data_IF_837852453369
#
_entry.id   IF_837852453369
#
_cell.length_a   1.000
_cell.length_b   1.000
_cell.length_c   1.000
_cell.angle_alpha   90.00
_cell.angle_beta   90.00
_cell.angle_gamma   90.00
#
_symmetry.space_group_name_H-M   'P 1'
#
loop_
_entity.id
_entity.type
_entity.pdbx_description
1 polymer ?
#
# COMPACT_ATOMS: atom_id res chain seq x y z
N UNK A 1 3.31 -13.21 10.12
CA UNK A 1 3.03 -12.85 8.94
C UNK A 1 3.74 -13.12 7.89
N UNK A 2 5.15 -13.27 8.20
CA UNK A 2 5.95 -14.06 7.32
C UNK A 2 5.53 -15.12 6.71
N UNK A 3 5.58 -15.95 7.82
CA UNK A 3 4.94 -17.40 7.36
C UNK A 3 4.17 -17.58 6.66
N UNK A 4 2.76 -16.90 7.29
CA UNK A 4 1.58 -16.58 6.68
C UNK A 4 1.22 -16.39 5.40
N UNK A 5 2.35 -15.65 4.97
CA UNK A 5 2.12 -14.66 3.58
C UNK A 5 3.33 -15.58 2.81
N UNK A 6 3.67 -16.40 3.13
CA UNK A 6 4.36 -17.64 1.93
C UNK A 6 5.47 -16.50 1.73
N UNK A 7 6.29 -15.92 2.33
CA UNK A 7 7.58 -15.10 1.88
C UNK A 7 8.42 -16.09 1.88
N UNK A 8 8.77 -17.49 2.33
CA UNK A 8 9.76 -18.64 2.29
C UNK A 8 10.29 -18.49 1.38
N UNK A 9 11.61 -18.25 0.98
CA UNK A 9 12.51 -18.29 -0.31
C UNK A 9 12.16 -17.78 -1.14
N UNK A 10 11.86 -16.39 -0.66
CA UNK A 10 11.96 -15.29 -1.90
C UNK A 10 12.34 -14.11 -1.16
N UNK A 11 13.08 -13.09 -1.87
CA UNK A 11 14.05 -12.29 -0.80
C UNK A 11 13.19 -10.53 -0.27
N UNK A 12 13.30 -10.82 0.88
CA UNK A 12 12.12 -9.87 1.28
C UNK A 12 12.75 -8.35 1.76
N UNK A 13 12.80 -7.46 1.34
CA UNK A 13 13.40 -6.02 2.04
C UNK A 13 12.49 -5.09 2.79
N UNK A 14 13.03 -4.94 4.42
CA UNK A 14 11.96 -4.32 4.70
C UNK A 14 12.49 -2.57 4.49
N UNK A 15 12.02 -1.84 3.90
CA UNK A 15 12.75 -0.65 4.24
C UNK A 15 11.82 0.38 5.16
N UNK A 16 12.56 1.34 5.82
CA UNK A 16 11.86 2.23 6.83
C UNK A 16 12.39 3.39 6.73
N UNK A 17 12.28 4.17 7.52
CA UNK A 17 13.19 5.04 7.76
C UNK A 17 14.05 5.29 8.73
N UNK A 18 14.58 6.55 8.98
CA UNK A 18 16.08 6.29 9.70
C UNK A 18 15.57 6.18 11.78
N UNK A 19 14.60 5.88 12.19
CA UNK A 19 14.29 5.86 13.08
C UNK A 19 14.80 5.03 14.26
N UNK A 20 15.41 5.46 15.44
CA UNK A 20 15.81 4.15 16.46
C UNK A 20 15.53 3.10 16.31
N UNK A 21 14.08 2.76 16.55
CA UNK A 21 13.79 1.37 17.01
C UNK A 21 13.90 0.63 15.71
N UNK A 22 14.19 1.29 15.00
CA UNK A 22 14.45 0.15 12.98
C UNK A 22 15.73 0.04 13.24
N UNK A 23 16.67 0.99 13.95
CA UNK A 23 18.25 0.59 13.71
C UNK A 23 18.55 -0.64 14.98
N UNK A 24 17.60 -0.87 15.86
CA UNK A 24 17.84 -1.23 17.63
C UNK A 24 18.71 -2.63 17.04
N UNK A 25 19.82 -3.22 17.75
CA UNK A 25 20.41 -4.21 16.95
C UNK A 25 19.11 -5.66 17.54
N UNK A 26 18.59 -5.90 18.41
CA UNK A 26 17.40 -6.57 19.31
C UNK A 26 16.38 -6.65 17.96
N UNK A 27 16.28 -5.33 16.90
CA UNK A 27 15.41 -5.54 15.62
C UNK A 27 16.04 -6.41 14.69
N UNK A 28 17.47 -5.67 14.11
CA UNK A 28 18.40 -6.15 13.60
C UNK A 28 18.84 -7.75 13.49
N UNK A 29 18.91 -8.48 14.81
CA UNK A 29 19.39 -9.74 14.47
C UNK A 29 17.56 -10.55 14.30
N UNK A 30 16.39 -10.20 14.54
CA UNK A 30 15.43 -10.50 14.38
C UNK A 30 15.26 -10.83 13.15
N UNK A 31 15.59 -9.64 11.88
CA UNK A 31 15.53 -9.68 10.53
C UNK A 31 16.34 -10.21 9.72
N UNK A 32 17.31 -10.48 9.97
CA UNK A 32 18.56 -11.62 9.62
C UNK A 32 18.27 -12.72 10.56
N UNK A 33 17.42 -13.27 11.25
CA UNK A 33 16.95 -14.62 11.78
C UNK A 33 15.94 -15.15 10.44
N UNK A 34 15.32 -13.88 10.14
CA UNK A 34 13.77 -14.01 9.27
C UNK A 34 14.24 -14.13 7.62
N UNK A 35 15.60 -13.87 7.79
CA UNK A 35 16.10 -13.47 5.96
C UNK A 35 15.68 -12.21 5.52
N UNK A 36 15.16 -11.46 6.56
CA UNK A 36 14.84 -10.31 5.58
C UNK A 36 15.97 -9.05 5.51
N UNK A 37 16.02 -8.40 4.94
CA UNK A 37 16.91 -7.42 4.32
C UNK A 37 16.34 -6.10 5.29
N UNK A 38 17.05 -5.33 5.36
CA UNK A 38 17.12 -4.05 6.04
C UNK A 38 17.44 -3.11 5.22
N UNK A 39 16.46 -2.20 4.71
CA UNK A 39 16.81 -1.27 3.82
C UNK A 39 16.51 0.51 4.24
N UNK A 40 17.13 1.53 4.17
CA UNK A 40 16.92 2.49 4.73
C UNK A 40 16.41 3.71 3.89
N UNK A 41 15.61 4.99 4.18
CA UNK A 41 15.80 6.21 3.84
C UNK A 41 17.03 6.82 3.98
N UNK A 42 17.04 7.60 2.88
CA UNK A 42 18.39 8.44 2.26
C UNK A 42 18.19 9.51 3.69
N UNK A 43 19.70 10.06 4.13
CA UNK A 43 19.50 10.88 4.86
C UNK A 43 19.33 12.44 3.95
N UNK A 44 17.78 12.94 4.49
CA UNK A 44 17.32 14.23 4.05
C UNK A 44 16.49 14.29 3.10
N UNK A 45 16.09 12.72 2.38
CA UNK A 45 15.31 12.74 1.72
C UNK A 45 13.83 12.61 1.86
N UNK A 46 13.11 13.42 2.18
CA UNK A 46 11.61 12.82 2.43
C UNK A 46 10.91 12.24 1.58
N UNK A 47 11.06 12.11 0.78
CA UNK A 47 10.58 11.23 -0.02
C UNK A 47 10.72 9.70 -0.61
N UNK A 48 11.38 9.36 0.22
CA UNK A 48 11.93 8.12 0.40
C UNK A 48 10.76 6.68 1.15
N UNK A 49 9.81 7.11 1.91
CA UNK A 49 8.58 6.47 2.92
C UNK A 49 7.64 6.87 2.57
N UNK A 50 7.39 7.42 1.01
CA UNK A 50 6.13 8.01 0.90
C UNK A 50 4.78 6.92 1.56
N UNK A 51 4.79 5.78 0.58
CA UNK A 51 4.23 4.81 1.63
C UNK A 51 3.65 4.80 2.73
N UNK A 52 4.53 4.31 3.44
CA UNK A 52 4.04 4.56 4.88
C UNK A 52 3.36 5.72 5.58
N UNK A 53 3.92 6.37 5.27
CA UNK A 53 3.07 8.11 5.13
C UNK A 53 1.87 8.28 5.02
N UNK A 54 1.42 7.98 3.40
CA UNK A 54 -0.22 7.94 3.10
C UNK A 54 -0.54 6.95 3.99
N UNK A 55 -0.41 5.60 4.74
CA UNK A 55 -0.37 4.69 5.20
C UNK A 55 -1.34 5.58 6.82
N UNK A 56 -0.36 6.24 7.85
CA UNK A 56 -0.28 6.69 8.77
C UNK A 56 -1.16 8.06 8.81
N UNK A 57 -1.16 8.68 7.27
CA UNK A 57 -2.37 9.69 6.87
C UNK A 57 -3.66 9.32 7.65
N UNK A 58 -3.51 8.26 6.33
CA UNK A 58 -4.93 7.50 6.29
C UNK A 58 -5.45 7.02 7.82
N UNK A 59 -4.92 6.23 8.17
CA UNK A 59 -5.44 5.54 9.87
C UNK A 59 -5.15 7.16 10.65
N UNK A 60 -4.55 8.10 10.67
CA UNK A 60 -4.73 9.24 11.51
C UNK A 60 -6.37 10.16 10.86
N UNK A 61 -6.44 9.85 9.78
CA UNK A 61 -7.70 10.64 9.70
C UNK A 61 -8.76 10.13 9.55
N UNK A 62 -8.78 8.97 10.03
CA UNK A 62 -10.08 8.10 10.10
C UNK A 62 -10.92 8.90 11.30
N UNK A 63 -12.09 8.80 11.23
CA UNK A 63 -13.52 9.35 12.23
C UNK A 63 -13.37 8.85 13.32
N UNK A 64 -12.83 7.56 13.18
CA UNK A 64 -12.80 6.31 14.42
C UNK A 64 -11.70 6.56 14.95
N UNK A 65 -10.67 7.16 14.50
CA UNK A 65 -9.50 7.57 15.55
C UNK A 65 -9.89 8.72 16.80
N UNK A 66 -9.33 7.62 17.93
CA UNK A 66 -9.39 8.64 19.33
C UNK A 66 -8.65 9.79 19.45
N UNK A 67 -9.04 11.31 19.27
CA UNK A 67 -8.37 12.38 19.43
C UNK A 67 -7.78 13.09 20.06
N UNK A 68 -8.11 11.89 21.47
CA UNK A 68 -7.35 11.79 23.07
C UNK A 68 -6.20 10.81 22.91
N UNK A 69 -6.22 9.99 21.71
CA UNK A 69 -5.47 8.46 22.02
C UNK A 69 -6.35 7.94 22.72
N UNK A 70 -5.24 6.52 23.15
CA UNK A 70 -6.44 5.23 23.65
C UNK A 70 -6.26 5.13 25.22
N UNK A 71 -6.89 4.46 25.60
CA UNK A 71 -6.61 4.68 27.60
C UNK A 71 -6.54 3.34 27.30
N UNK A 72 -6.18 2.08 27.05
CA UNK A 72 -5.14 0.98 27.43
C UNK A 72 -4.71 0.71 25.76
N UNK A 73 -3.64 0.07 25.92
CA UNK A 73 -2.67 -1.09 24.86
C UNK A 73 -3.44 -1.74 24.30
N UNK A 74 -4.59 -2.17 24.91
CA UNK A 74 -5.47 -3.46 24.02
C UNK A 74 -6.23 -2.77 23.54
N UNK A 75 -7.17 -1.79 23.85
CA UNK A 75 -7.84 -0.52 23.07
C UNK A 75 -6.82 0.01 21.40
N UNK A 76 -5.93 0.57 21.45
CA UNK A 76 -4.93 0.42 20.54
C UNK A 76 -4.65 -0.47 20.00
N UNK A 77 -4.50 -1.86 20.17
CA UNK A 77 -4.40 -3.14 19.44
C UNK A 77 -5.67 -3.32 18.51
N UNK A 78 -6.68 -3.62 19.55
CA UNK A 78 -8.01 -3.69 19.32
C UNK A 78 -7.94 -2.77 18.03
N UNK A 79 -8.22 -1.26 18.47
CA UNK A 79 -8.49 -0.53 16.67
C UNK A 79 -7.29 -0.58 15.50
N UNK A 80 -6.30 -0.92 16.40
CA UNK A 80 -5.33 -0.86 15.25
C UNK A 80 -5.30 -2.31 13.86
N UNK A 81 -6.16 -3.16 14.52
CA UNK A 81 -7.11 -4.77 13.99
C UNK A 81 -7.52 -4.42 13.10
N UNK A 82 -8.96 -3.69 13.64
CA UNK A 82 -10.00 -3.29 13.11
C UNK A 82 -9.55 -2.69 11.82
N UNK A 83 -8.83 -1.38 11.85
CA UNK A 83 -7.97 -0.39 10.44
C UNK A 83 -7.62 -1.15 10.01
N UNK A 84 -6.73 -2.66 10.07
CA UNK A 84 -5.70 -2.71 9.11
C UNK A 84 -6.88 -4.35 8.23
N UNK A 85 -7.90 -4.73 8.92
CA UNK A 85 -8.99 -5.48 8.18
C UNK A 85 -8.95 -4.95 7.54
N UNK A 86 -9.74 -3.73 7.93
CA UNK A 86 -10.46 -2.49 7.05
C UNK A 86 -9.88 -1.95 6.07
N UNK A 87 -8.61 -1.75 5.98
CA UNK A 87 -7.41 -1.14 5.36
C UNK A 87 -6.82 -1.98 4.29
N UNK A 88 -6.93 -3.54 4.62
CA UNK A 88 -6.58 -4.62 3.35
C UNK A 88 -7.75 -4.67 2.62
N UNK A 89 -8.73 -4.98 3.21
CA UNK A 89 -9.88 -6.09 2.65
C UNK A 89 -11.53 -4.75 1.84
N UNK A 90 -11.28 -3.59 2.61
CA UNK A 90 -12.69 -2.90 1.92
C UNK A 90 -12.22 -1.46 1.42
N UNK A 91 -10.81 -1.22 1.74
CA UNK A 91 -10.67 0.37 1.57
C UNK A 91 -9.93 0.28 -0.10
N UNK A 92 -10.72 1.24 -0.81
CA UNK A 92 -10.35 1.37 -2.40
C UNK A 92 -9.28 2.38 -2.71
N UNK A 93 -7.84 1.99 -2.50
CA UNK A 93 -6.99 2.58 -2.39
C UNK A 93 -6.71 3.07 -3.91
N UNK A 94 -6.72 4.61 -4.21
CA UNK A 94 -6.80 5.02 -5.38
C UNK A 94 -5.19 4.99 -6.40
N UNK A 95 -4.31 4.75 -5.44
CA UNK A 95 -3.02 4.39 -5.92
C UNK A 95 -2.63 3.02 -6.86
N UNK A 96 -3.57 2.19 -6.57
CA UNK A 96 -4.10 0.91 -7.41
C UNK A 96 -5.30 0.70 -8.15
N UNK A 97 -5.73 1.67 -8.69
CA UNK A 97 -7.04 1.98 -9.43
C UNK A 97 -8.41 1.48 -8.54
N UNK A 98 -8.12 1.94 -7.30
CA UNK A 98 -9.44 1.73 -6.51
C UNK A 98 -9.71 0.13 -6.44
N UNK A 99 -8.83 -0.74 -6.17
CA UNK A 99 -9.31 -2.07 -6.06
C UNK A 99 -8.73 -2.12 -4.23
N UNK A 100 -8.78 -3.12 -3.35
CA UNK A 100 -8.34 -2.78 -2.13
C UNK A 100 -7.24 -3.65 -2.24
N UNK A 101 -6.01 -3.55 -1.02
CA UNK A 101 -4.71 -4.18 -0.85
C UNK A 101 -4.82 -5.55 -1.09
N UNK A 102 -5.62 -6.09 -0.43
CA UNK A 102 -5.52 -7.99 -0.55
C UNK A 102 -6.33 -7.84 -1.72
N UNK A 103 -7.43 -8.01 -2.55
CA UNK A 103 -7.28 -7.91 -3.92
C UNK A 103 -5.98 -7.96 -4.72
N UNK A 104 -5.45 -6.97 -4.77
CA UNK A 104 -4.56 -6.42 -5.43
C UNK A 104 -3.12 -7.36 -5.32
N UNK A 105 -2.72 -7.77 -3.98
CA UNK A 105 -1.53 -8.72 -3.50
C UNK A 105 -2.21 -9.95 -3.79
N UNK A 106 -3.35 -10.44 -3.79
CA UNK A 106 -4.03 -12.05 -4.22
C UNK A 106 -4.11 -11.92 -5.83
N UNK A 107 -3.98 -11.30 -6.77
CA UNK A 107 -3.93 -10.69 -8.09
C UNK A 107 -5.56 -11.16 -8.47
N UNK A 108 -6.78 -10.80 -7.91
CA UNK A 108 -7.84 -11.04 -8.03
C UNK A 108 -8.07 -9.02 -8.83
N UNK A 109 -7.21 -8.38 -8.23
CA UNK A 109 -7.39 -6.75 -9.25
C UNK A 109 -7.55 -6.73 -10.68
N UNK A 110 -6.96 -7.95 -11.30
CA UNK A 110 -7.28 -8.31 -12.79
C UNK A 110 -8.25 -8.19 -13.11
N UNK A 111 -9.11 -9.49 -12.98
CA UNK A 111 -10.41 -9.33 -12.89
C UNK A 111 -11.53 -8.56 -12.61
N UNK A 112 -10.62 -7.72 -11.74
CA UNK A 112 -11.84 -6.21 -11.17
C UNK A 112 -11.49 -5.34 -12.20
N UNK A 113 -10.59 -5.08 -12.64
CA UNK A 113 -10.05 -3.88 -13.27
C UNK A 113 -10.46 -4.20 -14.72
N UNK A 114 -10.18 -5.36 -15.50
CA UNK A 114 -11.09 -5.83 -16.76
C UNK A 114 -12.46 -5.69 -16.65
N UNK A 115 -13.21 -6.14 -16.10
CA UNK A 115 -15.08 -5.66 -15.78
C UNK A 115 -15.07 -4.59 -15.46
N UNK A 116 -14.60 -3.64 -14.81
CA UNK A 116 -14.40 -1.87 -15.16
C UNK A 116 -14.51 -1.28 -16.10
N UNK A 117 -13.69 -1.77 -17.32
CA UNK A 117 -12.97 -1.55 -18.21
C UNK A 117 -14.46 -1.69 -19.41
N UNK A 118 -14.58 -2.98 -19.17
CA UNK A 118 -15.81 -3.25 -20.12
C UNK A 118 -16.95 -2.40 -19.53
N UNK A 119 -17.60 -2.23 -18.80
CA UNK A 119 -18.10 -1.65 -18.22
C UNK A 119 -18.43 0.39 -18.66
N UNK A 120 -17.33 0.68 -19.18
CA UNK A 120 -16.62 1.94 -19.25
C UNK A 120 -17.21 2.19 -20.67
N UNK A 121 -16.56 1.05 -21.37
CA UNK A 121 -16.55 0.68 -22.64
C UNK A 121 -18.26 0.73 -23.28
N UNK A 122 -18.82 0.03 -22.63
CA UNK A 122 -20.11 -0.36 -22.77
C UNK A 122 -21.25 0.99 -22.70
N UNK A 123 -20.36 1.78 -21.53
CA UNK A 123 -21.73 2.80 -21.33
C UNK A 123 -20.77 3.87 -22.33
N UNK A 124 -20.03 3.93 -22.78
CA UNK A 124 -19.49 4.78 -23.77
C UNK A 124 -20.16 4.70 -25.33
N UNK A 125 -20.67 3.22 -25.44
CA UNK A 125 -21.32 2.86 -26.60
C UNK A 125 -22.17 3.27 -26.74
N UNK A 126 -22.88 2.94 -25.63
CA UNK A 126 -24.40 3.51 -25.29
C UNK A 126 -24.89 4.88 -25.10
N UNK A 127 -24.18 5.99 -24.41
CA UNK A 127 -24.08 7.63 -24.22
C UNK A 127 -22.63 8.22 -25.03
N UNK A 128 -22.32 7.78 -26.22
CA UNK A 128 -20.86 8.60 -26.80
C UNK A 128 -21.08 9.84 -26.54
N UNK A 129 -21.82 10.39 -26.50
CA UNK A 129 -21.93 12.12 -26.05
C UNK A 129 -21.49 12.47 -25.01
N UNK A 130 -21.13 11.71 -23.72
CA UNK A 130 -21.22 11.86 -22.39
C UNK A 130 -19.47 11.62 -22.51
N UNK A 131 -18.88 11.53 -23.93
CA UNK A 131 -17.56 11.07 -23.19
C UNK A 131 -16.24 12.19 -24.42
N UNK A 132 -15.25 13.31 -24.17
CA UNK A 132 -15.32 14.15 -25.00
C UNK A 132 -13.91 13.26 -25.41
N UNK A 133 -13.66 12.07 -24.62
CA UNK A 133 -11.76 11.55 -24.58
C UNK A 133 -12.32 9.71 -24.45
N UNK A 134 -11.17 9.11 -24.46
CA UNK A 134 -11.25 7.73 -24.28
C UNK A 134 -12.04 7.17 -22.62
N UNK A 135 -12.02 6.37 -22.49
CA UNK A 135 -12.52 6.01 -21.18
C UNK A 135 -11.48 5.83 -20.59
N UNK A 136 -11.41 5.79 -19.38
CA UNK A 136 -10.26 5.71 -18.13
C UNK A 136 -9.31 4.78 -18.31
N UNK A 137 -7.84 4.99 -18.10
CA UNK A 137 -7.04 3.73 -18.36
C UNK A 137 -7.38 2.96 -17.30
N UNK A 138 -8.15 1.43 -16.90
CA UNK A 138 -7.83 0.48 -16.60
C UNK A 138 -6.68 -0.63 -16.21
N UNK A 139 -5.82 0.16 -16.80
CA UNK A 139 -4.59 -1.07 -17.37
C UNK A 139 -3.39 -1.56 -15.91
N UNK A 140 -3.65 -2.32 -15.17
CA UNK A 140 -2.97 -2.34 -13.71
C UNK A 140 -1.03 -2.53 -14.02
N UNK A 141 -0.72 -1.61 -12.94
CA UNK A 141 0.42 -1.16 -12.75
C UNK A 141 1.48 -2.45 -12.76
N UNK A 142 2.41 -2.70 -13.43
CA UNK A 142 3.11 -3.69 -13.71
C UNK A 142 4.51 -3.91 -12.74
N UNK A 143 4.88 -2.85 -11.92
CA UNK A 143 6.01 -2.41 -10.88
C UNK A 143 5.57 -0.87 -10.45
N UNK A 144 5.68 -1.05 -9.38
CA UNK A 144 5.93 0.33 -8.57
C UNK A 144 7.13 0.53 -7.51
N UNK A 145 8.03 1.54 -8.00
CA UNK A 145 9.19 1.47 -7.49
C UNK A 145 9.01 2.72 -6.38
N UNK A 146 9.91 2.61 -5.06
CA UNK A 146 10.28 3.45 -3.99
C UNK A 146 11.05 4.67 -4.80
N UNK A 147 10.61 5.38 -4.78
CA UNK A 147 11.37 7.10 -5.36
C UNK A 147 12.37 6.08 -6.57
N UNK A 148 11.64 6.41 -7.46
CA UNK A 148 12.03 6.00 -9.21
C UNK A 148 13.08 6.78 -9.73
N UNK A 149 14.25 6.47 -9.95
CA UNK A 149 15.24 7.72 -10.18
C UNK A 149 14.66 8.27 -11.83
N UNK A 150 14.71 9.61 -11.55
CA UNK A 150 14.88 9.93 -12.78
C UNK A 150 14.98 10.11 -14.12
N UNK A 151 14.55 9.50 -15.01
CA UNK A 151 15.27 9.24 -16.60
C UNK A 151 15.72 10.71 -16.69
N UNK A 152 16.92 11.04 -16.65
CA UNK A 152 17.63 12.61 -17.42
C UNK A 152 17.60 12.07 -18.92
N UNK A 153 16.25 12.88 -19.03
CA UNK A 153 16.12 13.08 -20.69
C UNK A 153 17.51 13.63 -21.08
N UNK A 154 18.26 12.47 -21.94
CA UNK A 154 19.78 13.22 -22.49
C UNK A 154 18.92 13.52 -24.12
#
# INVERSE_FOLDING_TARGET
>A
TVLKERIQGQPLVLHSDNGSPMKAATFQVLLEKLGIQSSYSRPRVSNDNPYSEAAFRTLKYRPEYPNNGFKTIDDARKWTKEFVDWYNDSHLHSGIQFVSPAACHEGRHLAILEKRKQVYEDAKKRHPERWSKGVRNWTPHQSVALNPLKETES
#
